data_IF_388815225211
#
_entry.id   IF_388815225211
#
_cell.length_a   1.000
_cell.length_b   1.000
_cell.length_c   1.000
_cell.angle_alpha   90.00
_cell.angle_beta   90.00
_cell.angle_gamma   90.00
#
_symmetry.space_group_name_H-M   'P 1'
#
loop_
_entity.id
_entity.type
_entity.pdbx_description
1 polymer ?
#
# COMPACT_ATOMS: atom_id res chain seq x y z
N UNK A 1 -56.19 -32.20 -2.65
CA UNK A 1 -55.92 -30.99 -2.61
C UNK A 1 -54.66 -30.50 -2.93
N UNK A 2 -54.14 -30.27 -3.79
CA UNK A 2 -52.80 -29.02 -3.60
C UNK A 2 -53.39 -28.01 -4.54
N UNK A 3 -52.96 -26.83 -4.53
CA UNK A 3 -53.50 -25.19 -4.82
C UNK A 3 -52.35 -24.92 -5.80
N UNK A 4 -52.97 -24.40 -7.03
CA UNK A 4 -53.23 -23.60 -8.02
C UNK A 4 -51.85 -22.22 -7.12
N UNK A 5 -50.59 -22.49 -7.99
CA UNK A 5 -50.60 -20.93 -8.75
C UNK A 5 -48.95 -20.87 -9.41
N UNK A 6 -49.25 -21.16 -10.39
CA UNK A 6 -48.16 -21.72 -11.40
C UNK A 6 -48.42 -20.44 -12.85
N UNK A 7 -49.12 -19.55 -12.49
CA UNK A 7 -49.28 -18.39 -13.18
C UNK A 7 -48.65 -17.48 -12.85
N UNK A 8 -47.65 -17.03 -13.14
CA UNK A 8 -47.14 -15.62 -12.72
C UNK A 8 -46.01 -15.71 -13.03
N UNK A 9 -44.69 -15.99 -13.11
CA UNK A 9 -43.78 -16.43 -13.43
C UNK A 9 -43.43 -15.75 -15.10
N UNK A 10 -43.87 -16.51 -15.86
CA UNK A 10 -43.87 -16.39 -17.58
C UNK A 10 -44.75 -15.02 -17.97
N UNK A 11 -45.49 -13.96 -17.16
CA UNK A 11 -45.81 -13.25 -17.50
C UNK A 11 -45.22 -11.78 -17.00
N UNK A 12 -44.49 -11.99 -15.91
CA UNK A 12 -43.08 -11.01 -15.44
C UNK A 12 -42.05 -11.23 -16.35
N UNK A 13 -41.59 -12.31 -16.56
CA UNK A 13 -40.73 -12.47 -17.94
C UNK A 13 -40.87 -11.68 -19.38
N UNK A 14 -41.76 -11.96 -19.42
CA UNK A 14 -42.43 -11.19 -21.05
C UNK A 14 -42.23 -9.70 -20.98
N UNK A 15 -43.02 -9.42 -19.76
CA UNK A 15 -42.86 -7.64 -19.69
C UNK A 15 -41.31 -7.04 -19.15
N UNK A 16 -40.75 -8.12 -17.97
CA UNK A 16 -38.52 -8.07 -18.56
C UNK A 16 -38.56 -7.35 -19.92
N UNK A 17 -38.85 -8.65 -20.56
CA UNK A 17 -38.17 -8.38 -21.90
C UNK A 17 -38.77 -7.66 -23.02
N UNK A 18 -40.22 -6.85 -22.79
CA UNK A 18 -40.55 -5.87 -22.98
C UNK A 18 -40.01 -4.12 -22.45
N UNK A 19 -39.33 -4.63 -21.16
CA UNK A 19 -38.76 -3.18 -20.85
C UNK A 19 -37.13 -3.15 -21.22
N UNK A 20 -36.63 -4.32 -21.49
CA UNK A 20 -35.31 -4.16 -22.04
C UNK A 20 -35.29 -3.65 -23.76
N UNK A 21 -36.62 -3.97 -24.31
CA UNK A 21 -36.89 -3.91 -25.73
C UNK A 21 -37.01 -3.02 -25.99
N UNK A 22 -37.62 -2.17 -25.30
CA UNK A 22 -38.12 -0.50 -25.15
C UNK A 22 -37.24 0.57 -25.21
N UNK A 23 -35.99 0.14 -24.32
CA UNK A 23 -34.55 1.07 -23.98
C UNK A 23 -33.94 1.03 -25.18
N UNK A 24 -33.80 1.73 -25.67
CA UNK A 24 -32.37 2.05 -26.94
C UNK A 24 -31.11 1.84 -25.95
N UNK A 25 -30.21 1.51 -26.11
CA UNK A 25 -28.64 1.20 -25.75
C UNK A 25 -28.26 2.76 -25.80
N UNK A 26 -28.05 3.60 -24.70
CA UNK A 26 -27.53 4.65 -24.77
C UNK A 26 -25.77 4.17 -24.63
N UNK A 27 -25.08 4.48 -25.77
CA UNK A 27 -23.79 4.43 -26.05
C UNK A 27 -23.22 5.12 -24.96
N UNK A 28 -23.03 4.63 -23.99
CA UNK A 28 -21.76 5.67 -22.88
C UNK A 28 -20.92 6.15 -23.77
N UNK A 29 -20.67 7.30 -24.66
CA UNK A 29 -19.66 8.34 -24.77
C UNK A 29 -19.67 9.22 -23.14
N UNK A 30 -18.25 8.82 -23.24
CA UNK A 30 -17.14 10.32 -22.54
C UNK A 30 -17.97 10.71 -21.40
N UNK A 31 -17.19 10.83 -20.82
CA UNK A 31 -16.90 12.22 -19.81
C UNK A 31 -17.47 12.35 -18.40
N UNK A 32 -16.66 12.64 -17.61
CA UNK A 32 -16.94 12.90 -16.37
C UNK A 32 -17.48 14.41 -15.71
N UNK A 33 -18.80 14.59 -15.82
CA UNK A 33 -19.42 15.89 -15.19
C UNK A 33 -19.33 16.02 -13.67
N UNK A 34 -18.58 16.40 -13.48
CA UNK A 34 -18.64 17.13 -11.92
C UNK A 34 -19.89 18.33 -12.15
N UNK A 35 -20.25 17.99 -11.18
CA UNK A 35 -21.46 19.28 -10.91
C UNK A 35 -20.96 20.21 -9.61
N UNK A 36 -20.18 21.58 -9.68
CA UNK A 36 -19.89 22.54 -9.39
C UNK A 36 -20.94 23.60 -9.15
N UNK A 37 -22.26 23.82 -8.15
CA UNK A 37 -22.21 25.00 -7.61
C UNK A 37 -21.85 25.47 -6.64
N UNK A 38 -20.88 26.79 -7.09
CA UNK A 38 -19.92 27.29 -6.58
C UNK A 38 -19.41 28.10 -7.35
N UNK A 39 -20.13 28.91 -8.59
CA UNK A 39 -19.07 29.74 -9.40
C UNK A 39 -18.66 30.77 -8.67
N UNK A 40 -17.09 30.62 -8.33
CA UNK A 40 -16.43 31.90 -7.84
C UNK A 40 -16.11 32.48 -9.51
N UNK A 41 -16.43 33.48 -9.65
CA UNK A 41 -15.82 34.63 -10.82
C UNK A 41 -14.56 34.71 -10.55
N UNK A 42 -13.73 33.79 -11.42
CA UNK A 42 -12.14 33.85 -11.22
C UNK A 42 -12.36 35.31 -12.43
N UNK A 43 -11.58 36.21 -11.59
CA UNK A 43 -11.52 37.49 -12.56
C UNK A 43 -10.50 36.80 -13.65
N UNK A 44 -10.69 36.96 -14.83
CA UNK A 44 -9.76 37.03 -15.83
C UNK A 44 -8.49 37.84 -15.74
N UNK A 45 -7.61 37.38 -15.02
CA UNK A 45 -6.34 38.53 -14.62
C UNK A 45 -5.53 37.71 -13.63
N UNK A 46 -5.71 36.60 -14.03
CA UNK A 46 -3.97 35.59 -13.02
C UNK A 46 -4.15 34.62 -14.50
N UNK A 47 -3.37 34.79 -15.04
CA UNK A 47 -2.28 33.19 -15.97
C UNK A 47 -1.57 32.63 -14.80
N UNK A 48 -2.22 31.09 -14.92
CA UNK A 48 -1.74 30.72 -13.74
C UNK A 48 -0.42 30.31 -14.31
N UNK A 49 0.68 30.36 -13.23
CA UNK A 49 2.19 30.46 -14.32
C UNK A 49 2.40 29.04 -13.76
N UNK A 50 3.08 28.48 -14.97
CA UNK A 50 3.47 27.29 -14.67
C UNK A 50 4.98 26.98 -14.77
N UNK A 51 5.55 26.82 -13.56
CA UNK A 51 7.03 27.01 -13.79
C UNK A 51 7.62 25.23 -13.65
N UNK A 52 8.87 25.21 -14.53
CA UNK A 52 9.16 23.86 -14.63
C UNK A 52 9.48 23.36 -13.03
N UNK A 53 9.19 22.14 -13.00
CA UNK A 53 9.22 21.34 -11.27
C UNK A 53 10.88 21.12 -11.46
N UNK A 54 11.17 21.19 -10.02
CA UNK A 54 12.47 20.92 -9.63
C UNK A 54 13.56 21.97 -10.40
N UNK A 55 13.19 22.67 -11.22
CA UNK A 55 14.54 23.44 -12.20
C UNK A 55 13.88 24.53 -11.11
N UNK A 56 13.08 25.63 -11.57
CA UNK A 56 12.39 26.78 -11.17
C UNK A 56 11.37 27.20 -9.92
N UNK A 57 11.18 28.00 -9.43
CA UNK A 57 10.09 28.39 -8.56
C UNK A 57 9.19 29.74 -8.89
N UNK A 58 8.19 29.98 -9.14
CA UNK A 58 7.20 31.15 -9.12
C UNK A 58 7.69 32.22 -8.35
N UNK A 59 7.95 33.43 -8.89
CA UNK A 59 7.82 34.78 -8.07
C UNK A 59 7.17 36.03 -8.91
N UNK A 60 6.81 36.55 -7.91
CA UNK A 60 5.86 38.22 -9.11
C UNK A 60 5.51 37.91 -10.42
N UNK A 61 4.84 36.61 -10.78
CA UNK A 61 4.13 36.25 -11.93
C UNK A 61 5.75 35.56 -12.85
N UNK A 62 6.58 35.67 -12.23
CA UNK A 62 8.19 34.87 -13.41
C UNK A 62 8.28 33.87 -12.87
N UNK A 63 8.98 33.17 -13.87
CA UNK A 63 9.63 31.67 -13.22
C UNK A 63 11.12 32.10 -13.32
N UNK A 64 11.44 31.82 -11.96
CA UNK A 64 13.11 32.04 -10.97
C UNK A 64 14.22 30.76 -11.37
N UNK A 65 14.71 30.86 -11.56
CA UNK A 65 15.94 29.13 -11.25
C UNK A 65 15.90 29.13 -9.84
N UNK A 66 15.95 27.56 -9.71
CA UNK A 66 15.95 27.81 -8.28
C UNK A 66 17.50 27.85 -7.35
N UNK A 67 17.52 28.43 -6.67
CA UNK A 67 19.13 28.29 -5.72
C UNK A 67 19.44 26.75 -5.64
N UNK A 68 20.63 26.47 -5.27
CA UNK A 68 21.48 25.02 -5.31
C UNK A 68 20.85 24.28 -4.20
N UNK A 69 21.32 22.73 -3.60
CA UNK A 69 21.06 22.78 -2.66
C UNK A 69 22.42 23.23 -1.67
N UNK A 70 21.56 22.89 -0.22
CA UNK A 70 22.86 24.17 0.73
C UNK A 70 22.56 25.64 0.38
N UNK A 71 22.15 25.87 -0.47
CA UNK A 71 21.35 27.38 -0.53
C UNK A 71 20.07 27.74 -0.58
N UNK A 72 19.59 28.88 -0.23
CA UNK A 72 18.28 29.17 0.02
C UNK A 72 18.15 31.30 -0.75
N UNK A 73 16.93 31.51 -1.42
CA UNK A 73 17.24 32.63 -1.65
C UNK A 73 16.20 33.53 -1.14
N UNK A 74 18.02 34.25 -0.95
CA UNK A 74 18.26 35.86 -0.29
C UNK A 74 17.56 37.14 -0.67
N UNK A 75 17.82 36.89 -2.36
CA UNK A 75 16.68 37.99 -2.90
C UNK A 75 16.31 37.25 -4.23
N UNK A 76 14.96 37.54 -4.67
CA UNK A 76 14.59 37.01 -5.90
C UNK A 76 15.24 37.38 -6.82
N UNK A 77 14.57 36.80 -8.19
CA UNK A 77 15.21 37.31 -9.67
C UNK A 77 14.13 37.93 -10.16
N UNK A 78 14.56 39.16 -11.08
CA UNK A 78 13.86 40.15 -11.12
C UNK A 78 13.55 39.85 -12.93
N UNK A 79 13.84 38.71 -13.66
CA UNK A 79 13.66 38.48 -14.71
C UNK A 79 13.18 37.26 -14.46
N UNK A 80 12.57 36.36 -15.46
CA UNK A 80 12.08 34.95 -16.08
C UNK A 80 13.07 34.34 -16.17
N UNK A 81 13.45 32.99 -15.99
CA UNK A 81 14.57 32.29 -16.10
C UNK A 81 16.09 32.45 -15.83
N UNK A 82 15.91 33.88 -14.43
CA UNK A 82 17.11 34.17 -13.83
C UNK A 82 17.33 33.52 -12.44
N UNK A 83 18.25 33.02 -12.06
CA UNK A 83 18.88 32.82 -10.84
C UNK A 83 18.76 34.18 -9.69
N UNK A 84 17.68 34.30 -8.69
CA UNK A 84 18.50 35.25 -7.70
C UNK A 84 18.99 35.03 -6.99
N UNK A 85 19.78 36.39 -5.63
CA UNK A 85 20.71 35.87 -5.25
C UNK A 85 20.81 34.80 -4.14
N UNK A 86 21.68 33.49 -4.31
CA UNK A 86 21.64 32.75 -3.29
C UNK A 86 22.80 32.81 -2.03
N UNK A 87 22.33 32.61 -0.86
CA UNK A 87 23.03 32.27 0.31
C UNK A 87 23.46 31.11 0.72
N UNK A 88 23.94 30.92 1.35
CA UNK A 88 24.34 29.42 2.30
C UNK A 88 24.00 29.32 3.61
N UNK A 89 23.21 27.75 3.39
CA UNK A 89 22.74 27.49 4.97
C UNK A 89 23.37 27.94 6.33
N UNK A 90 22.99 28.17 7.14
CA UNK A 90 23.89 28.66 8.36
C UNK A 90 23.84 26.77 9.10
N UNK A 91 24.56 26.93 10.71
CA UNK A 91 24.67 25.62 11.31
C UNK A 91 23.23 25.38 11.65
N UNK A 92 23.27 23.82 11.53
CA UNK A 92 22.32 23.06 12.28
C UNK A 92 20.99 23.52 10.98
N UNK A 93 20.86 24.08 9.65
CA UNK A 93 20.32 24.32 8.70
C UNK A 93 20.39 23.59 7.30
N UNK A 94 19.92 23.34 6.61
CA UNK A 94 19.54 22.59 5.12
C UNK A 94 18.45 22.71 4.30
N UNK A 95 19.63 22.35 2.74
CA UNK A 95 18.55 22.44 1.39
C UNK A 95 18.71 21.22 0.99
N UNK A 96 18.03 19.80 1.22
CA UNK A 96 18.83 18.91 -0.06
C UNK A 96 18.68 19.00 -1.12
N UNK A 97 18.09 19.87 -1.76
CA UNK A 97 17.85 20.03 -3.47
C UNK A 97 17.11 21.33 -3.88
N UNK A 98 17.92 21.66 -5.16
CA UNK A 98 17.16 22.97 -5.38
C UNK A 98 16.04 23.37 -5.06
N UNK A 99 16.34 24.94 -4.70
CA UNK A 99 14.81 25.14 -4.34
C UNK A 99 14.68 26.75 -4.52
N UNK A 100 13.30 27.23 -4.43
CA UNK A 100 13.08 28.74 -4.43
C UNK A 100 12.57 29.47 -2.41
N UNK A 101 13.52 28.70 -1.23
CA UNK A 101 12.92 28.81 -0.40
C UNK A 101 13.87 30.10 0.19
N UNK A 102 12.99 30.86 1.11
CA UNK A 102 13.39 32.08 1.72
C UNK A 102 14.43 31.89 2.61
N UNK A 103 14.33 30.90 3.61
CA UNK A 103 15.57 30.00 4.47
C UNK A 103 15.34 28.68 4.03
N UNK A 104 16.72 28.06 4.79
CA UNK A 104 17.04 27.03 4.78
C UNK A 104 15.77 25.98 5.78
N UNK A 105 15.60 24.90 5.56
CA UNK A 105 15.23 24.01 6.42
C UNK A 105 15.53 23.65 7.93
N UNK A 106 15.10 23.76 9.08
CA UNK A 106 16.11 23.00 10.34
C UNK A 106 16.26 21.85 10.41
N UNK A 107 17.66 21.37 10.70
CA UNK A 107 17.74 20.06 11.09
C UNK A 107 17.01 19.43 12.24
N UNK A 108 16.59 17.87 11.63
CA UNK A 108 16.23 17.50 12.86
C UNK A 108 16.99 17.32 14.54
N UNK A 109 16.04 17.45 15.15
CA UNK A 109 17.22 16.56 16.23
C UNK A 109 16.64 15.49 17.16
N UNK A 110 17.71 14.81 17.30
CA UNK A 110 16.90 13.39 17.75
C UNK A 110 16.75 13.36 19.27
N UNK A 111 15.80 12.84 19.48
CA UNK A 111 15.34 12.53 21.06
C UNK A 111 16.29 11.40 21.35
N UNK A 112 16.02 11.51 22.78
CA UNK A 112 17.43 10.94 24.11
C UNK A 112 17.10 9.51 23.95
N UNK A 113 16.31 9.03 22.92
CA UNK A 113 16.16 7.27 22.89
C UNK A 113 16.66 7.05 21.63
N UNK A 114 17.37 7.87 20.81
CA UNK A 114 17.44 7.85 19.66
C UNK A 114 18.91 8.27 19.52
N UNK A 115 19.67 8.05 18.62
CA UNK A 115 21.14 8.31 18.33
C UNK A 115 21.35 8.83 16.21
N UNK A 116 22.25 9.81 16.62
CA UNK A 116 22.40 9.99 15.26
C UNK A 116 23.74 9.27 14.32
N UNK A 117 22.40 8.41 13.60
CA UNK A 117 23.44 7.57 12.59
C UNK A 117 23.96 8.48 11.47
N UNK A 118 23.57 9.74 10.73
CA UNK A 118 23.90 10.95 10.07
C UNK A 118 23.85 12.29 10.43
N UNK A 119 25.00 13.01 11.02
CA UNK A 119 24.82 14.50 11.29
C UNK A 119 24.27 14.61 10.15
N UNK A 120 23.89 16.18 10.49
CA UNK A 120 22.89 17.55 9.96
C UNK A 120 24.58 17.96 8.71
N UNK A 121 24.05 18.05 7.47
CA UNK A 121 25.00 19.46 6.83
C UNK A 121 24.12 20.06 5.78
N UNK A 122 24.98 21.36 5.11
CA UNK A 122 23.99 22.14 4.67
C UNK A 122 23.35 21.37 3.14
N UNK A 123 23.60 20.10 3.03
CA UNK A 123 22.67 19.91 2.11
C UNK A 123 22.09 18.70 2.29
N UNK A 124 22.40 18.23 3.77
CA UNK A 124 21.64 17.19 4.24
C UNK A 124 21.05 16.88 5.44
N UNK A 125 19.65 16.50 5.97
CA UNK A 125 19.13 16.51 7.31
C UNK A 125 20.26 15.24 8.06
N UNK A 126 19.77 15.36 9.50
CA UNK A 126 19.99 14.65 10.40
C UNK A 126 19.38 13.31 10.59
N UNK A 127 19.83 12.39 10.25
CA UNK A 127 19.16 10.91 10.44
C UNK A 127 19.35 10.25 12.00
N UNK A 128 18.17 10.10 12.39
CA UNK A 128 17.89 9.17 14.06
C UNK A 128 17.89 8.08 13.88
N UNK A 129 17.93 7.18 14.55
CA UNK A 129 17.48 6.03 14.75
C UNK A 129 17.74 5.57 16.11
N UNK A 130 16.46 4.70 16.57
CA UNK A 130 16.52 4.11 17.88
C UNK A 130 17.44 3.57 17.98
N UNK A 131 17.76 3.46 19.29
CA UNK A 131 19.15 2.64 20.38
C UNK A 131 18.94 1.30 20.24
N UNK A 132 20.02 0.82 20.55
CA UNK A 132 19.65 -0.62 20.30
C UNK A 132 18.73 -1.26 21.29
N UNK A 133 18.04 -1.97 20.90
CA UNK A 133 16.87 -2.86 21.91
C UNK A 133 15.80 -2.11 21.80
N UNK A 134 15.29 -1.32 21.25
CA UNK A 134 14.32 -0.15 20.60
C UNK A 134 13.80 -0.18 18.93
N UNK A 135 12.89 -0.36 18.85
CA UNK A 135 12.43 -0.11 17.07
C UNK A 135 11.39 1.32 17.45
N UNK A 136 10.80 1.66 16.26
CA UNK A 136 9.65 2.19 16.05
C UNK A 136 8.98 1.98 14.61
N UNK A 137 7.54 1.32 14.71
CA UNK A 137 7.23 0.81 13.18
C UNK A 137 7.28 2.48 12.27
N UNK A 138 7.24 1.92 10.90
CA UNK A 138 7.63 2.79 9.50
C UNK A 138 6.04 3.10 9.50
N UNK A 139 4.84 2.95 10.26
CA UNK A 139 3.49 3.27 9.87
C UNK A 139 3.32 4.27 10.93
N UNK A 140 4.34 4.58 11.97
CA UNK A 140 3.85 5.43 13.15
C UNK A 140 5.04 6.98 13.05
N UNK A 141 4.62 7.98 13.03
CA UNK A 141 5.62 8.64 13.59
C UNK A 141 6.76 8.63 14.72
N UNK A 142 8.03 8.22 14.52
CA UNK A 142 9.19 7.67 15.23
C UNK A 142 9.32 8.64 16.29
N UNK A 143 8.20 9.36 17.02
CA UNK A 143 8.14 10.41 18.12
C UNK A 143 8.81 9.73 19.58
N UNK A 144 8.36 8.23 19.23
CA UNK A 144 8.88 7.72 20.67
C UNK A 144 9.63 5.82 20.34
N UNK A 145 10.56 5.88 20.68
CA UNK A 145 11.05 4.20 20.73
C UNK A 145 10.49 2.81 21.50
N UNK A 146 10.06 2.19 21.16
CA UNK A 146 9.55 1.23 21.66
C UNK A 146 10.46 0.41 21.71
N UNK A 147 10.69 -0.52 23.05
CA UNK A 147 11.48 -1.55 23.61
C UNK A 147 11.27 -2.83 22.77
N UNK A 148 12.26 -3.47 22.53
CA UNK A 148 11.75 -4.63 21.74
C UNK A 148 11.28 -6.08 22.65
N UNK A 149 10.50 -6.70 22.19
CA UNK A 149 9.98 -7.95 22.36
C UNK A 149 11.00 -8.55 23.08
N UNK A 150 11.23 -9.46 24.62
CA UNK A 150 12.07 -10.27 24.64
C UNK A 150 11.20 -11.54 24.55
N UNK A 151 11.54 -12.22 24.37
CA UNK A 151 10.67 -14.16 23.94
C UNK A 151 10.88 -14.90 24.97
N UNK A 152 9.89 -15.15 25.85
CA UNK A 152 9.69 -16.20 27.01
C UNK A 152 10.47 -17.51 27.00
N UNK A 153 10.48 -18.24 27.77
CA UNK A 153 11.28 -19.37 27.92
C UNK A 153 10.58 -20.63 27.19
N UNK A 154 9.55 -20.50 27.26
CA UNK A 154 8.24 -20.87 26.13
C UNK A 154 8.08 -20.95 24.42
N UNK A 155 9.13 -19.91 24.33
CA UNK A 155 8.82 -19.13 22.89
C UNK A 155 10.51 -19.60 21.95
N UNK A 156 9.94 -19.54 21.01
CA UNK A 156 11.14 -19.61 19.84
C UNK A 156 11.26 -18.06 19.13
N UNK A 157 12.25 -17.24 18.96
CA UNK A 157 12.55 -16.17 18.24
C UNK A 157 12.40 -16.25 16.96
N UNK A 158 11.29 -15.74 15.80
CA UNK A 158 11.22 -16.15 14.88
C UNK A 158 11.77 -15.25 14.08
N UNK A 159 11.44 -14.25 14.58
CA UNK A 159 12.34 -12.67 14.08
C UNK A 159 12.99 -12.11 14.91
N UNK A 160 14.51 -11.36 14.66
CA UNK A 160 15.27 -10.14 15.85
C UNK A 160 14.50 -9.47 15.50
N UNK A 161 14.54 -8.36 16.60
CA UNK A 161 14.38 -6.68 16.19
C UNK A 161 15.31 -6.48 15.45
N UNK A 162 14.86 -5.18 14.80
CA UNK A 162 16.08 -3.93 14.22
C UNK A 162 14.84 -3.03 14.99
N UNK A 163 16.01 -2.13 14.02
CA UNK A 163 15.39 -0.62 14.34
C UNK A 163 13.90 0.09 13.98
N UNK A 164 13.43 -0.57 12.93
CA UNK A 164 11.97 -0.38 12.65
C UNK A 164 10.92 -1.53 12.44
N UNK A 165 11.11 -2.75 13.42
CA UNK A 165 10.86 -4.08 13.53
C UNK A 165 10.59 -4.49 14.72
N UNK A 166 9.63 -4.70 15.53
CA UNK A 166 9.47 -5.46 17.10
C UNK A 166 10.25 -7.14 16.95
N UNK A 167 10.42 -7.73 17.87
CA UNK A 167 11.25 -9.05 17.86
C UNK A 167 9.73 -10.10 17.80
N UNK A 168 10.17 -11.27 17.06
CA UNK A 168 8.70 -12.06 16.51
C UNK A 168 9.04 -12.96 17.56
N UNK A 169 7.79 -13.34 18.49
CA UNK A 169 8.20 -14.89 19.04
C UNK A 169 7.11 -15.66 18.84
N UNK A 170 7.00 -17.33 18.89
CA UNK A 170 6.12 -18.09 19.02
C UNK A 170 6.03 -18.91 19.88
N UNK A 171 5.08 -19.42 20.19
CA UNK A 171 5.47 -20.65 21.59
C UNK A 171 5.44 -21.57 21.03
N UNK A 172 6.23 -22.64 21.55
CA UNK A 172 6.73 -23.93 21.20
C UNK A 172 5.58 -25.12 21.85
N UNK A 173 4.41 -25.30 20.96
CA UNK A 173 3.99 -26.33 20.58
C UNK A 173 4.09 -27.72 21.40
N UNK A 174 3.92 -28.15 22.20
CA UNK A 174 4.07 -29.47 22.70
C UNK A 174 4.13 -30.46 21.32
N UNK A 175 5.46 -30.98 21.36
CA UNK A 175 4.72 -32.55 20.21
C UNK A 175 3.65 -33.15 20.20
N UNK A 176 2.79 -33.13 19.54
CA UNK A 176 1.86 -34.47 20.08
C UNK A 176 2.64 -35.33 20.32
N UNK A 177 2.19 -35.23 21.47
CA UNK A 177 2.51 -36.83 22.84
C UNK A 177 1.87 -37.98 21.66
N UNK A 178 3.30 -38.68 21.22
CA UNK A 178 2.89 -40.12 20.59
C UNK A 178 2.69 -40.78 22.45
N UNK A 179 1.90 -41.17 22.55
CA UNK A 179 1.55 -42.03 23.50
C UNK A 179 1.96 -43.00 23.32
N UNK A 180 3.22 -44.19 24.19
CA UNK A 180 3.42 -44.83 23.26
C UNK A 180 2.92 -46.30 23.98
N UNK A 181 1.68 -46.86 22.66
CA UNK A 181 0.49 -48.17 23.32
C UNK A 181 -0.37 -47.95 22.39
N UNK A 182 -0.70 -46.98 21.64
CA UNK A 182 -1.61 -47.21 21.00
C UNK A 182 -1.46 -48.00 19.36
N UNK A 183 -1.72 -49.46 19.49
CA UNK A 183 -1.65 -50.04 18.39
C UNK A 183 -2.23 -49.00 16.75
N UNK A 184 -1.87 -48.73 16.04
CA UNK A 184 -2.52 -48.81 14.61
C UNK A 184 -3.18 -50.17 14.36
N UNK A 185 -4.80 -49.37 15.07
CA UNK A 185 -5.43 -50.20 15.09
C UNK A 185 -6.02 -50.27 13.43
N UNK A 186 -5.95 -51.33 12.54
CA UNK A 186 -6.16 -51.74 11.68
C UNK A 186 -7.59 -51.06 10.81
N UNK A 187 -8.09 -49.73 11.18
CA UNK A 187 -9.31 -49.90 10.03
C UNK A 187 -9.51 -50.36 8.66
N UNK A 188 -9.55 -52.05 8.91
CA UNK A 188 -10.29 -52.43 8.04
C UNK A 188 -11.55 -51.03 7.60
N UNK A 189 -11.56 -50.83 6.76
CA UNK A 189 -13.15 -50.18 6.16
C UNK A 189 -13.22 -51.08 5.23
N UNK A 190 -14.15 -52.13 5.36
CA UNK A 190 -14.81 -52.93 4.52
C UNK A 190 -15.92 -52.70 3.19
N UNK A 191 -16.03 -51.67 2.91
CA UNK A 191 -17.01 -50.76 2.53
C UNK A 191 -16.71 -50.31 1.41
N UNK A 192 -15.76 -50.14 0.62
CA UNK A 192 -15.87 -49.49 -0.46
C UNK A 192 -14.75 -50.03 -1.94
N UNK A 193 -14.09 -51.40 -1.69
CA UNK A 193 -13.73 -51.82 -2.42
C UNK A 193 -14.93 -53.05 -3.24
N UNK A 194 -16.47 -53.37 -3.09
CA UNK A 194 -17.02 -54.16 -3.50
C UNK A 194 -17.63 -53.58 -4.71
N UNK A 195 -17.53 -52.44 -4.65
CA UNK A 195 -18.97 -51.52 -5.82
C UNK A 195 -17.54 -50.90 -7.34
N UNK A 196 -15.96 -51.55 -6.64
CA UNK A 196 -15.54 -50.63 -8.09
C UNK A 196 -15.03 -52.17 -8.82
N UNK A 197 -14.95 -53.02 -8.19
CA UNK A 197 -14.40 -54.44 -9.11
C UNK A 197 -15.94 -54.89 -9.76
N UNK A 198 -17.18 -54.77 -10.23
CA UNK A 198 -17.88 -55.17 -10.98
C UNK A 198 -17.64 -54.00 -12.53
N UNK A 199 -17.48 -52.77 -12.25
CA UNK A 199 -17.62 -51.61 -13.12
C UNK A 199 -16.16 -52.07 -14.11
N UNK A 200 -15.29 -52.04 -13.75
CA UNK A 200 -13.73 -52.88 -14.11
C UNK A 200 -13.92 -53.98 -15.10
N UNK A 201 -14.55 -54.95 -14.46
CA UNK A 201 -14.83 -56.07 -15.26
C UNK A 201 -15.86 -55.94 -16.38
N UNK A 202 -17.11 -55.41 -16.15
CA UNK A 202 -17.83 -55.47 -17.40
C UNK A 202 -17.54 -54.22 -18.70
N UNK A 203 -16.40 -53.22 -17.97
CA UNK A 203 -16.04 -52.40 -18.96
C UNK A 203 -14.83 -52.99 -19.88
N UNK A 204 -14.31 -53.98 -19.23
CA UNK A 204 -13.38 -54.28 -20.10
C UNK A 204 -13.53 -55.75 -20.85
N UNK A 205 -15.06 -55.88 -20.76
CA UNK A 205 -15.46 -57.20 -21.87
C UNK A 205 -15.83 -56.48 -23.08
N UNK A 206 -16.55 -55.26 -22.89
CA UNK A 206 -17.60 -54.77 -23.90
C UNK A 206 -15.96 -54.33 -25.41
N UNK A 207 -14.75 -53.76 -24.53
CA UNK A 207 -13.92 -53.46 -25.36
C UNK A 207 -13.24 -54.48 -26.21
N UNK A 208 -13.22 -55.97 -26.05
CA UNK A 208 -12.66 -56.71 -26.33
C UNK A 208 -14.03 -57.50 -27.94
N UNK A 209 -14.84 -57.14 -27.37
CA UNK A 209 -15.66 -58.19 -28.44
C UNK A 209 -16.12 -56.52 -29.96
N UNK A 210 -15.68 -55.73 -30.24
CA UNK A 210 -15.58 -54.69 -31.00
C UNK A 210 -14.18 -54.53 -31.73
N UNK A 211 -13.33 -55.10 -31.46
CA UNK A 211 -12.00 -55.01 -32.16
C UNK A 211 -11.66 -56.81 -33.09
N UNK A 212 -12.65 -57.18 -33.00
CA UNK A 212 -12.46 -58.30 -33.97
C UNK A 212 -13.70 -58.49 -35.57
#
# INVERSE_FOLDING_TARGET
MFDKSMSNIGLHYMVVLLIWALNPMVAAQSGLKLTRTGGSVRNLTQRDISCQENLEYPHDNICCLNCLAGTYVKEYCTRALERGTCEACEFDTYTEHGNGLRQCLKCTTCHSDQVTTKACTITQDRECRCKPGSFCAPDQACEVCKKCLRCEENEVRLKNCTATSNTVCKTRLPAPSTIPGTRPGTADIPLLHALLTPVYYYGLGFYCVLTQ
#
